data_IF_822929834576
#
_entry.id   IF_822929834576
#
_cell.length_a   1.000
_cell.length_b   1.000
_cell.length_c   1.000
_cell.angle_alpha   90.00
_cell.angle_beta   90.00
_cell.angle_gamma   90.00
#
_symmetry.space_group_name_H-M   'P 1'
#
loop_
_entity.id
_entity.type
_entity.pdbx_description
1 polymer ?
#
# COMPACT_ATOMS: atom_id res chain seq x y z
N UNK A 1 -9.16 7.77 18.44
CA UNK A 1 -8.27 8.52 17.03
C UNK A 1 -9.10 7.75 15.75
N UNK A 2 -9.14 9.06 15.23
CA UNK A 2 -10.39 8.54 14.27
C UNK A 2 -9.63 8.60 12.73
N UNK A 3 -8.84 7.30 12.31
CA UNK A 3 -8.36 7.21 10.83
C UNK A 3 -9.43 7.31 9.83
N UNK A 4 -9.05 7.70 8.55
CA UNK A 4 -9.95 7.79 7.83
C UNK A 4 -10.17 5.94 7.33
N UNK A 5 -11.36 6.31 6.25
CA UNK A 5 -11.57 4.95 4.97
C UNK A 5 -10.67 4.91 4.45
N UNK A 6 -9.70 6.04 3.99
CA UNK A 6 -8.78 5.58 3.36
C UNK A 6 -7.32 5.10 4.06
N UNK A 7 -6.95 5.77 5.22
CA UNK A 7 -6.13 5.66 5.78
C UNK A 7 -5.83 4.06 6.39
N UNK A 8 -7.43 3.54 6.91
CA UNK A 8 -7.68 2.45 7.25
C UNK A 8 -7.14 1.23 5.83
N UNK A 9 -7.69 1.87 4.66
CA UNK A 9 -7.38 0.98 3.71
C UNK A 9 -5.84 0.91 3.26
N UNK A 10 -5.21 2.12 3.86
CA UNK A 10 -3.39 1.93 3.38
C UNK A 10 -2.91 1.37 4.14
N UNK A 11 -2.88 0.86 5.66
CA UNK A 11 -3.04 0.04 7.12
C UNK A 11 -2.81 -0.90 6.55
N UNK A 12 -4.19 -1.52 5.84
CA UNK A 12 -4.34 -2.98 5.64
C UNK A 12 -4.03 -3.96 4.35
N UNK A 13 -3.79 -2.61 3.93
CA UNK A 13 -2.69 -2.90 2.22
C UNK A 13 -1.38 -3.01 2.39
N UNK A 14 -0.68 -2.31 3.50
CA UNK A 14 0.59 -2.31 4.18
C UNK A 14 0.73 -3.52 5.17
N UNK A 15 -0.27 -4.10 5.64
CA UNK A 15 -0.35 -5.15 6.55
C UNK A 15 -0.14 -6.46 5.66
N UNK A 16 -0.04 -6.36 4.37
CA UNK A 16 -0.06 -7.56 3.08
C UNK A 16 0.80 -7.25 2.41
N UNK A 17 1.33 -6.42 2.52
CA UNK A 17 2.97 -5.74 1.11
C UNK A 17 3.76 -5.72 1.88
N UNK A 18 3.55 -4.51 3.14
CA UNK A 18 4.82 -3.79 3.93
C UNK A 18 5.68 -5.23 4.60
N UNK A 19 6.65 -5.84 3.82
CA UNK A 19 7.57 -7.00 4.63
C UNK A 19 7.48 -7.33 5.66
N UNK A 20 8.00 -8.24 5.94
CA UNK A 20 7.97 -8.91 7.57
C UNK A 20 8.79 -7.45 8.50
N UNK A 21 8.71 -7.45 9.53
CA UNK A 21 9.01 -6.74 10.58
C UNK A 21 10.45 -7.04 10.93
N UNK A 22 10.68 -8.24 10.60
CA UNK A 22 12.18 -8.44 10.75
C UNK A 22 13.22 -9.06 9.66
N UNK A 23 12.77 -8.52 8.73
CA UNK A 23 13.73 -7.68 7.37
C UNK A 23 14.42 -6.52 7.79
N UNK A 24 15.54 -6.94 7.79
CA UNK A 24 16.46 -5.76 7.77
C UNK A 24 16.77 -4.65 6.49
N UNK A 25 16.59 -5.37 5.34
CA UNK A 25 16.38 -4.62 4.23
C UNK A 25 15.13 -4.15 3.96
N UNK A 26 14.55 -3.12 3.50
CA UNK A 26 14.17 -2.10 3.14
C UNK A 26 13.78 -2.18 1.26
N UNK A 27 12.63 -3.15 0.93
CA UNK A 27 12.42 -3.12 -0.65
C UNK A 27 11.60 -2.48 -0.43
N UNK A 28 11.82 -1.50 -2.08
CA UNK A 28 10.58 -0.93 -2.34
C UNK A 28 9.17 -1.55 -2.68
N UNK A 29 7.80 -1.33 -1.88
CA UNK A 29 6.55 -2.04 -2.04
C UNK A 29 5.51 -0.76 -2.15
N UNK A 30 5.94 0.40 -2.13
CA UNK A 30 4.46 1.63 -1.60
C UNK A 30 3.64 1.61 -2.86
N UNK A 31 4.07 1.08 -4.04
CA UNK A 31 3.40 1.25 -5.27
C UNK A 31 2.30 -0.08 -4.81
N UNK A 32 2.66 -1.14 -4.38
CA UNK A 32 2.05 -2.45 -4.51
C UNK A 32 0.58 -1.78 -3.57
N UNK A 33 1.17 -1.47 -2.36
CA UNK A 33 0.57 -0.98 -1.01
C UNK A 33 0.08 0.29 -1.46
N UNK A 34 -0.09 0.89 -2.69
CA UNK A 34 -1.04 2.50 -3.20
C UNK A 34 -2.30 1.44 -3.98
N UNK A 35 -1.80 0.85 -4.92
CA UNK A 35 -2.46 -0.54 -5.82
C UNK A 35 -3.47 -0.99 -5.06
N UNK A 36 -2.99 -2.04 -3.89
CA UNK A 36 -3.56 -2.37 -3.09
C UNK A 36 -4.77 -1.75 -2.26
N UNK A 37 -4.46 -0.45 -1.66
CA UNK A 37 -5.27 0.57 -1.13
C UNK A 37 -6.43 1.01 -2.22
N UNK A 38 -6.09 1.40 -3.08
CA UNK A 38 -7.03 1.11 -4.25
C UNK A 38 -8.51 0.49 -4.24
N UNK A 39 -8.32 -1.03 -4.13
CA UNK A 39 -8.96 -2.04 -4.42
C UNK A 39 -9.53 -2.04 -3.39
N UNK A 40 -9.09 -1.72 -1.96
CA UNK A 40 -9.81 -1.22 -0.65
C UNK A 40 -11.06 -1.29 -0.42
N UNK A 41 -10.79 0.41 -1.14
CA UNK A 41 -11.10 1.43 -1.22
C UNK A 41 -12.22 1.26 -1.96
N UNK A 42 -12.49 0.06 -2.62
CA UNK A 42 -13.65 0.32 -4.17
C UNK A 42 -12.99 0.91 -5.39
N UNK A 43 -11.70 2.00 -5.51
CA UNK A 43 -11.26 2.64 -6.65
C UNK A 43 -10.71 1.63 -7.83
N UNK A 44 -10.92 0.38 -7.13
CA UNK A 44 -10.28 -0.84 -8.15
C UNK A 44 -11.43 -2.29 -7.97
N UNK A 45 -11.58 -2.51 -9.30
CA UNK A 45 -12.12 -4.19 -9.15
C UNK A 45 -11.19 -5.25 -9.14
N UNK A 46 -11.83 -6.28 -8.26
CA UNK A 46 -10.85 -7.22 -8.26
C UNK A 46 -10.14 -7.84 -9.54
N UNK A 47 -10.56 -7.80 -10.77
CA UNK A 47 -10.21 -7.88 -11.73
C UNK A 47 -9.25 -6.91 -12.18
N UNK A 48 -9.45 -5.96 -11.80
CA UNK A 48 -8.25 -4.80 -12.22
C UNK A 48 -6.97 -4.77 -11.49
N UNK A 49 -7.60 -4.88 -9.96
CA UNK A 49 -6.16 -5.28 -9.20
C UNK A 49 -5.46 -6.22 -9.50
N UNK A 50 -6.50 -7.70 -9.78
CA UNK A 50 -5.75 -9.18 -10.53
C UNK A 50 -5.20 -8.48 -11.83
N UNK A 51 -5.22 -7.99 -12.87
CA UNK A 51 -4.46 -7.44 -14.13
C UNK A 51 -3.74 -6.71 -13.74
N UNK A 52 -3.33 -5.91 -12.65
CA UNK A 52 -2.35 -5.17 -12.90
C UNK A 52 -1.12 -5.96 -11.68
N UNK A 53 -1.53 -6.73 -10.56
CA UNK A 53 -0.57 -7.67 -10.16
C UNK A 53 0.02 -8.72 -10.94
N UNK A 54 -0.51 -9.37 -11.66
CA UNK A 54 0.17 -10.34 -12.26
C UNK A 54 0.66 -10.34 -13.51
N UNK A 55 0.77 -8.92 -13.64
CA UNK A 55 1.87 -8.26 -14.99
C UNK A 55 3.23 -8.45 -14.26
N UNK A 56 3.32 -8.10 -12.69
CA UNK A 56 4.48 -7.51 -12.10
C UNK A 56 5.05 -6.14 -12.09
N UNK A 57 3.94 -5.79 -13.48
CA UNK A 57 3.90 -4.41 -14.00
C UNK A 57 3.60 -3.16 -13.32
N UNK A 58 4.15 -2.02 -13.14
CA UNK A 58 3.41 -0.72 -12.51
C UNK A 58 2.79 -0.14 -13.49
N UNK A 59 3.08 -0.20 -14.80
CA UNK A 59 2.55 0.39 -15.96
C UNK A 59 1.18 0.53 -15.99
N UNK A 60 0.13 0.45 -15.18
CA UNK A 60 -1.02 1.23 -14.48
C UNK A 60 -0.98 2.16 -13.78
N UNK A 61 0.11 2.22 -13.23
CA UNK A 61 0.20 3.08 -12.67
C UNK A 61 0.48 5.17 -13.30
N UNK A 62 1.34 4.88 -14.39
CA UNK A 62 1.76 5.87 -15.04
C UNK A 62 0.84 6.51 -16.38
N UNK A 63 0.88 6.97 -16.51
CA UNK A 63 0.49 7.72 -18.21
C UNK A 63 1.23 7.84 -19.10
N UNK A 64 1.19 7.52 -20.43
CA UNK A 64 1.70 8.17 -21.48
C UNK A 64 2.91 9.15 -21.36
N UNK A 65 3.86 8.99 -20.78
CA UNK A 65 4.90 10.46 -20.44
C UNK A 65 5.54 10.01 -18.74
N UNK A 66 5.09 9.05 -17.77
CA UNK A 66 6.10 8.86 -16.72
C UNK A 66 5.45 9.45 -15.95
N UNK A 67 4.37 10.54 -16.02
CA UNK A 67 3.43 10.86 -15.04
C UNK A 67 2.24 9.89 -14.03
N UNK A 68 2.27 9.91 -12.98
CA UNK A 68 1.44 9.10 -12.34
C UNK A 68 -0.05 9.52 -12.60
N UNK A 69 -1.21 8.31 -12.60
CA UNK A 69 -2.64 8.53 -12.76
C UNK A 69 -2.92 9.37 -11.84
N UNK A 70 -3.54 10.53 -11.66
CA UNK A 70 -4.14 11.12 -10.73
C UNK A 70 -4.95 10.73 -9.52
N UNK A 71 -4.95 9.11 -9.62
CA UNK A 71 -5.79 8.50 -8.50
C UNK A 71 -4.45 7.84 -7.86
N UNK A 72 -3.64 7.58 -8.67
CA UNK A 72 -2.35 6.89 -7.79
C UNK A 72 -1.59 7.71 -7.03
N UNK A 73 -1.57 9.00 -7.65
CA UNK A 73 -0.24 10.40 -7.08
C UNK A 73 -1.17 10.55 -5.78
N UNK A 74 -2.80 10.97 -5.75
CA UNK A 74 -3.67 11.51 -4.66
C UNK A 74 -3.25 10.64 -3.61
N UNK A 75 -3.73 8.76 -4.09
CA UNK A 75 -3.19 7.76 -2.66
C UNK A 75 -1.71 7.77 -2.16
N UNK A 76 -0.98 8.08 -2.76
CA UNK A 76 0.42 7.96 -2.52
C UNK A 76 1.14 9.23 -1.90
N UNK A 77 0.43 10.37 -1.92
CA UNK A 77 0.18 11.63 -1.12
C UNK A 77 -0.41 10.88 0.49
N UNK A 78 -1.55 10.73 0.30
CA UNK A 78 -2.32 10.23 1.30
C UNK A 78 -1.33 9.31 2.25
N UNK A 79 -0.42 8.45 1.64
CA UNK A 79 0.12 7.92 2.57
C UNK A 79 1.20 8.43 3.01
N UNK A 80 1.83 8.92 2.21
CA UNK A 80 2.97 10.08 3.12
C UNK A 80 2.40 10.77 3.86
N UNK A 81 1.24 11.05 3.77
CA UNK A 81 0.68 12.01 4.79
C UNK A 81 0.94 11.19 5.95
N UNK A 82 0.01 9.90 6.10
CA UNK A 82 -0.51 8.42 6.82
C UNK A 82 0.90 8.58 7.51
N UNK A 83 2.44 8.14 6.74
CA UNK A 83 3.78 7.82 7.17
C UNK A 83 4.09 9.33 8.30
N UNK A 84 3.60 10.07 7.92
CA UNK A 84 4.20 11.67 8.63
C UNK A 84 3.40 11.54 9.95
N UNK A 85 1.92 11.65 10.10
CA UNK A 85 1.09 11.94 11.09
C UNK A 85 0.79 10.92 11.95
N UNK A 86 1.30 9.69 11.92
CA UNK A 86 0.98 8.84 12.17
C UNK A 86 1.92 7.18 11.82
N UNK A 87 3.36 7.90 11.96
CA UNK A 87 4.59 6.96 12.01
C UNK A 87 4.45 5.61 13.09
N UNK A 88 3.51 5.95 14.15
CA UNK A 88 3.84 5.03 15.00
C UNK A 88 2.99 3.72 14.77
N UNK A 89 2.08 3.78 13.30
CA UNK A 89 1.17 3.15 12.82
C UNK A 89 2.02 2.13 11.68
N UNK A 90 2.63 2.96 10.44
CA UNK A 90 3.20 2.73 9.72
C UNK A 90 4.42 3.42 9.76
N UNK A 91 5.74 2.64 9.44
CA UNK A 91 7.03 2.96 8.99
C UNK A 91 7.40 3.07 7.76
N UNK A 92 8.57 4.30 7.35
CA UNK A 92 8.74 4.18 5.81
C UNK A 92 10.21 4.38 5.83
N UNK A 93 10.35 3.74 4.90
CA UNK A 93 11.93 4.13 4.24
C UNK A 93 12.07 4.93 2.89
N UNK A 94 12.82 6.05 2.93
CA UNK A 94 13.30 6.76 2.23
C UNK A 94 12.87 7.90 2.75
N UNK A 95 13.25 9.46 1.56
CA UNK A 95 13.08 10.65 1.64
C UNK A 95 11.41 10.93 1.87
N UNK A 96 11.18 11.51 2.82
CA UNK A 96 9.52 12.03 2.69
C UNK A 96 9.42 13.31 2.77
N UNK A 97 10.43 14.49 2.64
CA UNK A 97 10.07 15.60 2.82
C UNK A 97 10.08 16.58 1.24
N UNK A 98 10.97 15.27 0.65
CA UNK A 98 10.69 15.22 -0.98
C UNK A 98 10.33 14.16 -1.96
N UNK A 99 9.30 13.03 -1.21
CA UNK A 99 9.31 11.88 -1.52
C UNK A 99 9.61 11.93 -3.01
N UNK A 100 10.60 10.65 -3.23
CA UNK A 100 10.60 10.04 -4.25
C UNK A 100 9.41 9.49 -4.96
N UNK A 101 9.69 8.82 -6.30
CA UNK A 101 8.34 8.30 -7.24
C UNK A 101 8.14 6.50 -6.08
N UNK A 102 7.01 6.34 -6.34
CA UNK A 102 6.51 5.42 -4.88
C UNK A 102 7.35 4.26 -5.43
N UNK A 103 7.93 4.14 -6.48
CA UNK A 103 8.78 3.10 -6.37
C UNK A 103 10.48 2.67 -6.01
N UNK A 104 10.51 3.98 -5.50
CA UNK A 104 11.68 4.46 -4.44
C UNK A 104 11.08 4.26 -2.76
N UNK A 105 9.87 4.19 -2.54
CA UNK A 105 9.95 4.33 -1.63
C UNK A 105 9.06 2.81 -0.99
N UNK A 106 9.73 3.00 0.44
CA UNK A 106 9.39 1.38 1.64
C UNK A 106 8.58 1.54 2.43
N UNK A 107 7.67 1.11 2.64
CA UNK A 107 6.79 1.31 3.80
C UNK A 107 6.22 -0.14 4.45
N UNK A 108 6.57 -0.50 5.95
CA UNK A 108 5.94 -1.36 6.92
C UNK A 108 5.15 -0.72 7.69
N UNK A 109 4.44 -2.11 8.33
CA UNK A 109 3.52 -1.99 9.39
C UNK A 109 4.63 -1.81 10.89
N UNK A 110 4.01 -0.89 11.68
CA UNK A 110 4.63 -1.04 12.92
C UNK A 110 3.84 -2.23 14.09
N UNK A 111 4.70 -2.51 14.37
CA UNK A 111 3.82 -3.10 16.23
C UNK A 111 2.34 -2.46 16.35
N UNK A 112 2.44 -1.45 16.44
CA UNK A 112 1.20 -0.99 16.74
C UNK A 112 -0.01 -0.99 15.21
N UNK A 113 0.21 -0.91 14.63
CA UNK A 113 -0.35 -1.00 13.43
C UNK A 113 -1.19 -1.86 12.83
N UNK A 114 0.03 -3.13 13.67
CA UNK A 114 -0.47 -4.86 13.32
C UNK A 114 -1.99 -4.87 14.23
N UNK A 115 -1.67 -3.95 15.41
CA UNK A 115 -3.06 -4.64 16.89
C UNK A 115 -3.84 -3.80 15.80
N UNK A 116 -4.35 -2.99 15.24
CA UNK A 116 -5.35 -2.57 14.64
C UNK A 116 -5.55 -2.93 13.29
N UNK A 117 -4.98 -4.01 12.60
CA UNK A 117 -5.58 -4.98 11.85
C UNK A 117 -6.74 -5.47 11.40
N UNK A 118 -7.50 -6.58 12.72
CA UNK A 118 -8.29 -7.23 13.15
C UNK A 118 -9.55 -6.31 12.67
N UNK A 119 -9.54 -5.60 13.28
CA UNK A 119 -10.79 -4.69 13.81
C UNK A 119 -10.46 -3.75 11.90
N UNK A 120 -9.52 -3.71 11.64
CA UNK A 120 -10.05 -2.58 9.86
C UNK A 120 -10.23 -3.89 9.15
N UNK A 121 -9.50 -5.31 9.12
CA UNK A 121 -10.35 -6.50 8.00
C UNK A 121 -11.80 -6.48 7.66
N UNK A 122 -12.54 -6.59 8.95
CA UNK A 122 -13.77 -6.66 9.01
C UNK A 122 -15.31 -5.50 8.42
N UNK A 123 -14.48 -3.94 8.14
CA UNK A 123 -14.76 -3.49 7.41
C UNK A 123 -14.34 -3.25 5.88
N UNK A 124 -13.67 -4.07 5.19
CA UNK A 124 -12.49 -4.41 3.97
C UNK A 124 -13.33 -5.72 3.21
N UNK A 125 -13.79 -5.66 1.74
CA UNK A 125 -13.83 -6.54 1.26
C UNK A 125 -12.56 -7.91 1.38
N UNK A 126 -12.84 -8.87 1.77
CA UNK A 126 -12.44 -9.90 1.53
C UNK A 126 -10.65 -9.81 0.58
N UNK A 127 -9.56 -10.32 0.74
CA UNK A 127 -8.45 -10.34 -0.13
C UNK A 127 -9.10 -10.78 -0.39
N UNK A 128 -8.36 -10.47 -2.63
CA UNK A 128 -8.63 -11.85 -3.70
C UNK A 128 -7.49 -12.51 -3.49
N UNK A 129 -7.96 -13.37 -4.17
CA UNK A 129 -6.79 -14.72 -4.60
C UNK A 129 -6.15 -14.54 -5.73
N UNK A 130 -4.87 -14.00 -5.62
CA UNK A 130 -3.78 -13.61 -6.45
C UNK A 130 -2.50 -15.10 -6.55
N UNK A 131 -2.59 -15.39 -7.70
CA UNK A 131 -1.54 -16.00 -7.89
C UNK A 131 0.37 -16.06 -7.49
N UNK A 132 0.22 -14.37 -7.34
CA UNK A 132 1.88 -13.92 -7.14
C UNK A 132 1.68 -12.86 -5.68
N UNK A 133 0.62 -13.33 -4.81
CA UNK A 133 0.71 -12.82 -3.82
C UNK A 133 1.77 -12.65 -2.80
N UNK A 134 2.91 -11.80 -1.99
CA UNK A 134 3.68 -12.46 -1.52
C UNK A 134 3.64 -13.20 -0.04
N UNK A 135 2.52 -13.42 0.70
CA UNK A 135 2.09 -13.89 1.88
C UNK A 135 2.24 -15.67 1.17
N UNK A 136 1.88 -15.93 -0.16
CA UNK A 136 2.03 -17.15 -0.46
C UNK A 136 3.50 -17.20 -1.35
N UNK A 137 4.30 -16.95 -0.82
CA UNK A 137 5.77 -17.31 -0.82
C UNK A 137 6.30 -18.23 -0.06
N UNK A 138 6.03 -19.57 -0.05
CA UNK A 138 6.63 -20.92 0.06
C UNK A 138 7.84 -20.96 0.67
#
# INVERSE_FOLDING_TARGET
MNLTFIDQSLLLATYYRGNDLQQDNWTSCCDQVVQLSLFYSGDLTAEECQSRFSQGNVSGLYQDGGELVSQVKMRYEQLIEVLRIYPHLIEGGGDFDSPADPTFTACRLTAKGLELIPEILKRFPQKPCFPNWPDRRS
#
